data_IF_904659242910
#
_entry.id   IF_904659242910
#
_cell.length_a   1.000
_cell.length_b   1.000
_cell.length_c   1.000
_cell.angle_alpha   90.00
_cell.angle_beta   90.00
_cell.angle_gamma   90.00
#
_symmetry.space_group_name_H-M   'P 1'
#
loop_
_entity.id
_entity.type
_entity.pdbx_description
1 polymer ?
#
# COMPACT_ATOMS: atom_id res chain seq x y z
N UNK A 1 -12.56 19.92 3.74
CA UNK A 1 -13.41 18.70 2.37
C UNK A 1 -13.84 17.75 3.01
N UNK A 2 -15.33 17.11 2.90
CA UNK A 2 -15.93 15.73 3.84
C UNK A 2 -15.37 14.87 2.66
N UNK A 3 -15.08 13.73 3.64
CA UNK A 3 -15.06 12.45 3.06
C UNK A 3 -15.67 11.98 1.56
N UNK A 4 -16.56 13.13 0.97
CA UNK A 4 -17.94 12.61 -0.11
C UNK A 4 -18.12 13.42 -0.59
N UNK A 5 -17.57 14.65 -1.23
CA UNK A 5 -17.76 15.52 -1.74
C UNK A 5 -18.66 15.83 -2.80
N UNK A 6 -18.55 14.88 -3.52
CA UNK A 6 -18.43 14.28 -5.11
C UNK A 6 -19.62 13.35 -5.39
N UNK A 7 -20.44 12.71 -5.13
CA UNK A 7 -21.37 11.30 -5.52
C UNK A 7 -22.08 11.36 -6.96
N UNK A 8 -21.29 10.55 -7.57
CA UNK A 8 -22.59 10.30 -8.84
C UNK A 8 -23.27 8.95 -9.33
N UNK A 9 -24.05 8.47 -10.02
CA UNK A 9 -24.71 7.60 -10.10
C UNK A 9 -23.76 6.79 -11.62
N UNK A 10 -23.22 5.36 -10.88
CA UNK A 10 -22.44 4.87 -11.74
C UNK A 10 -23.33 3.77 -12.61
N UNK A 11 -22.71 3.07 -13.82
CA UNK A 11 -23.21 2.72 -14.67
C UNK A 11 -24.13 0.88 -14.40
N UNK A 12 -23.67 0.69 -12.89
CA UNK A 12 -24.23 0.00 -12.17
C UNK A 12 -25.87 0.13 -10.96
N UNK A 13 -25.94 1.68 -11.44
CA UNK A 13 -27.38 2.48 -10.72
C UNK A 13 -26.84 2.88 -8.97
N UNK A 14 -25.25 2.73 -8.83
CA UNK A 14 -24.68 2.81 -7.48
C UNK A 14 -24.26 4.35 -7.54
N UNK A 15 -24.84 5.15 -6.34
CA UNK A 15 -23.72 6.37 -5.88
C UNK A 15 -22.55 6.14 -5.49
N UNK A 16 -21.74 6.27 -5.71
CA UNK A 16 -20.03 6.37 -5.93
C UNK A 16 -19.40 7.00 -5.82
N UNK A 17 -18.54 7.92 -4.73
CA UNK A 17 -17.94 9.11 -4.61
C UNK A 17 -16.58 9.06 -6.02
N UNK A 18 -16.60 10.30 -6.48
CA UNK A 18 -14.84 10.25 -7.42
C UNK A 18 -14.17 10.89 -6.55
N UNK A 19 -13.69 11.35 -5.05
CA UNK A 19 -12.66 11.55 -4.70
C UNK A 19 -12.91 10.38 -3.77
N UNK A 20 -11.46 9.49 -3.37
CA UNK A 20 -11.45 8.81 -2.18
C UNK A 20 -9.78 9.18 -1.63
N UNK A 21 -9.76 9.63 -0.55
CA UNK A 21 -8.32 9.93 -0.05
C UNK A 21 -7.85 10.80 -0.62
N UNK A 22 -8.44 11.81 -0.96
CA UNK A 22 -8.34 12.87 -2.03
C UNK A 22 -7.63 12.43 -2.85
N UNK A 23 -7.58 11.47 -3.89
CA UNK A 23 -7.32 11.05 -5.40
C UNK A 23 -8.44 10.80 -5.91
N UNK A 24 -8.30 11.45 -7.07
CA UNK A 24 -9.62 11.05 -8.33
C UNK A 24 -9.80 9.28 -8.54
N UNK A 25 -10.88 9.26 -8.40
CA UNK A 25 -11.20 7.81 -8.35
C UNK A 25 -12.32 7.93 -9.91
N UNK A 26 -12.31 6.74 -10.92
CA UNK A 26 -12.96 6.51 -11.89
C UNK A 26 -14.13 5.50 -11.80
N UNK A 27 -15.27 6.07 -11.70
CA UNK A 27 -16.80 5.46 -11.71
C UNK A 27 -16.48 4.19 -12.89
N UNK A 28 -16.97 2.78 -12.31
CA UNK A 28 -17.34 1.84 -13.09
C UNK A 28 -18.11 2.67 -14.23
N UNK A 29 -17.46 2.31 -15.57
CA UNK A 29 -18.63 2.72 -16.59
C UNK A 29 -19.55 1.87 -17.47
N UNK A 30 -19.30 1.02 -17.57
CA UNK A 30 -20.07 -0.60 -17.62
C UNK A 30 -18.93 -1.38 -17.88
N UNK A 31 -19.56 -2.84 -19.01
CA UNK A 31 -18.43 -3.58 -19.24
C UNK A 31 -17.89 -3.30 -20.51
N UNK A 32 -16.89 -3.43 -20.72
CA UNK A 32 -15.89 -3.19 -22.03
C UNK A 32 -15.83 -1.54 -22.35
N UNK A 33 -16.10 -0.73 -20.87
CA UNK A 33 -16.22 0.49 -21.33
C UNK A 33 -15.13 1.69 -20.65
N UNK A 34 -14.18 0.90 -20.35
CA UNK A 34 -13.05 1.30 -19.74
C UNK A 34 -11.36 0.88 -19.63
N UNK A 35 -10.71 1.84 -20.55
CA UNK A 35 -9.39 0.97 -20.90
C UNK A 35 -8.88 1.77 -20.34
N UNK A 36 -7.73 1.05 -19.29
CA UNK A 36 -6.39 1.66 -18.58
C UNK A 36 -5.65 1.73 -19.25
N UNK A 37 -4.84 3.43 -19.32
CA UNK A 37 -3.32 3.87 -19.83
C UNK A 37 -2.65 3.70 -18.62
N UNK A 38 -1.54 4.03 -19.30
CA UNK A 38 -0.14 4.10 -18.48
C UNK A 38 0.43 2.95 -18.62
N UNK A 39 1.70 2.59 -18.01
CA UNK A 39 3.18 1.47 -17.35
C UNK A 39 2.41 0.75 -16.35
N UNK A 40 2.78 -0.56 -16.42
CA UNK A 40 2.82 -1.33 -15.33
C UNK A 40 4.12 -0.79 -14.47
N UNK A 41 4.26 -0.90 -13.40
CA UNK A 41 5.27 -0.56 -12.24
C UNK A 41 6.02 -1.50 -12.07
N UNK A 42 7.43 -1.46 -11.82
CA UNK A 42 8.14 -2.32 -11.24
C UNK A 42 9.46 -1.93 -10.65
N UNK A 43 10.27 -2.51 -9.87
CA UNK A 43 10.95 -1.98 -9.29
C UNK A 43 12.16 -2.41 -9.58
N UNK A 44 13.78 -1.88 -9.81
CA UNK A 44 14.49 -2.54 -10.17
C UNK A 44 15.02 -4.15 -9.45
N UNK A 45 15.45 -5.42 -9.77
CA UNK A 45 16.05 -6.40 -9.05
C UNK A 45 16.81 -6.33 -8.54
N UNK A 46 16.85 -6.36 -7.22
CA UNK A 46 18.36 -6.50 -5.89
C UNK A 46 18.44 -7.43 -6.41
N UNK A 47 20.22 -7.39 -5.91
CA UNK A 47 21.22 -8.42 -5.98
C UNK A 47 21.79 -8.56 -5.04
N UNK A 48 21.92 -9.84 -5.00
CA UNK A 48 23.10 -10.03 -3.39
C UNK A 48 24.58 -9.41 -3.32
N UNK A 49 24.89 -8.94 -4.60
CA UNK A 49 26.49 -8.37 -4.57
C UNK A 49 26.18 -6.88 -4.81
N UNK A 50 24.37 -6.47 -4.01
CA UNK A 50 24.21 -4.62 -3.31
C UNK A 50 24.69 -5.03 -2.02
N UNK A 51 25.22 -6.07 -1.59
CA UNK A 51 25.85 -6.18 0.23
C UNK A 51 26.54 -6.62 0.59
N UNK A 52 27.09 -6.19 1.46
CA UNK A 52 28.23 -6.31 1.82
C UNK A 52 28.88 -7.77 2.18
N UNK A 53 29.39 -8.48 2.00
CA UNK A 53 29.39 -10.60 1.23
C UNK A 53 28.39 -11.26 1.04
N UNK A 54 26.89 -10.51 0.70
CA UNK A 54 25.72 -11.08 0.02
C UNK A 54 24.69 -12.01 0.96
N UNK A 55 24.57 -11.40 2.09
CA UNK A 55 23.95 -11.30 3.44
C UNK A 55 22.70 -10.16 3.57
N UNK A 56 21.67 -10.86 3.75
CA UNK A 56 20.50 -10.07 4.11
C UNK A 56 19.72 -10.31 5.14
N UNK A 57 20.52 -11.40 6.03
CA UNK A 57 19.77 -11.24 7.40
C UNK A 57 20.22 -10.23 8.23
N UNK A 58 18.68 -9.87 9.45
CA UNK A 58 19.09 -8.73 10.00
C UNK A 58 18.68 -9.57 11.63
N UNK A 59 18.63 -8.51 12.66
CA UNK A 59 18.32 -9.04 13.77
C UNK A 59 17.43 -8.66 14.81
N UNK A 60 16.69 -7.91 14.25
CA UNK A 60 15.40 -7.24 14.11
C UNK A 60 14.05 -7.10 13.08
N UNK A 61 12.78 -7.00 13.23
CA UNK A 61 12.03 -6.89 12.07
C UNK A 61 12.05 -5.39 12.16
N UNK A 62 12.62 -4.36 13.42
CA UNK A 62 12.65 -3.11 13.36
C UNK A 62 13.80 -2.65 12.19
N UNK A 63 14.73 -3.38 12.66
CA UNK A 63 15.93 -3.16 11.79
C UNK A 63 15.48 -3.22 9.98
N UNK A 64 14.80 -4.35 10.02
CA UNK A 64 14.10 -4.94 8.18
C UNK A 64 13.84 -3.21 8.08
N UNK A 65 13.20 -2.83 8.96
CA UNK A 65 11.56 -2.31 8.26
C UNK A 65 12.98 -0.83 7.84
N UNK A 66 13.40 -0.29 8.71
CA UNK A 66 14.33 0.73 8.59
C UNK A 66 15.19 0.72 7.45
N UNK A 67 15.47 -0.34 7.33
CA UNK A 67 16.82 -1.02 6.10
C UNK A 67 15.85 -0.73 4.48
N UNK A 68 14.76 -1.40 4.38
CA UNK A 68 13.69 -1.91 3.26
C UNK A 68 13.66 -0.07 3.58
N UNK A 69 13.23 1.03 3.65
CA UNK A 69 13.23 2.45 3.77
C UNK A 69 11.96 3.10 3.87
N UNK A 70 11.20 2.25 5.33
CA UNK A 70 9.97 2.76 5.40
C UNK A 70 9.93 4.24 6.15
N UNK A 71 8.80 4.94 5.52
CA UNK A 71 8.73 6.22 5.54
C UNK A 71 6.95 6.38 5.44
N UNK A 72 6.67 8.02 5.61
CA UNK A 72 5.32 8.77 5.30
C UNK A 72 4.74 8.31 3.89
N UNK A 73 3.69 7.95 3.95
CA UNK A 73 2.80 8.04 2.87
C UNK A 73 3.27 6.41 1.98
N UNK A 74 4.05 5.71 2.19
CA UNK A 74 4.75 4.69 1.63
C UNK A 74 3.12 3.73 1.39
N UNK A 75 3.10 2.48 0.71
CA UNK A 75 2.12 1.47 0.76
C UNK A 75 2.83 -0.04 1.22
N UNK A 76 2.37 -0.40 2.03
CA UNK A 76 2.94 -1.77 2.59
C UNK A 76 2.03 -3.14 2.73
N UNK A 77 2.14 -3.75 2.54
CA UNK A 77 1.25 -5.17 2.01
C UNK A 77 1.82 -5.94 2.74
N UNK A 78 0.31 -7.50 3.60
CA UNK A 78 0.75 -8.18 4.14
C UNK A 78 -0.08 -9.44 3.31
N UNK A 79 0.37 -10.74 3.67
CA UNK A 79 -0.18 -12.31 3.55
C UNK A 79 -1.11 -12.43 4.96
N UNK A 80 -2.59 -12.98 4.70
CA UNK A 80 -3.54 -13.52 5.63
C UNK A 80 -3.41 -14.51 6.12
N UNK A 81 -2.50 -15.57 5.74
CA UNK A 81 -2.27 -17.26 5.72
C UNK A 81 -2.70 -17.51 7.05
N UNK A 82 -2.21 -16.80 8.16
CA UNK A 82 -2.22 -16.89 9.75
C UNK A 82 -3.51 -16.73 10.31
N UNK A 83 -4.56 -15.94 9.28
CA UNK A 83 -5.92 -15.53 9.80
C UNK A 83 -6.00 -14.85 10.94
N UNK A 84 -6.49 -14.78 11.88
CA UNK A 84 -6.45 -14.53 12.88
C UNK A 84 -5.31 -14.80 14.16
N UNK A 85 -4.81 -15.72 13.92
CA UNK A 85 -3.30 -16.13 14.41
C UNK A 85 -2.24 -15.27 13.82
N UNK A 86 -2.31 -14.46 13.16
CA UNK A 86 -1.30 -13.42 12.77
C UNK A 86 -0.85 -13.02 13.57
N UNK A 87 0.34 -12.46 13.74
CA UNK A 87 0.90 -11.92 14.64
C UNK A 87 1.77 -10.27 14.38
N UNK A 88 2.40 -10.61 13.19
CA UNK A 88 3.24 -10.10 12.58
C UNK A 88 2.80 -8.65 11.87
N UNK A 89 1.34 -8.43 11.19
CA UNK A 89 0.79 -7.22 10.69
C UNK A 89 0.71 -6.02 11.87
N UNK A 90 0.50 -6.69 13.07
CA UNK A 90 0.52 -5.82 14.15
C UNK A 90 1.91 -5.23 14.79
N UNK A 91 2.68 -6.19 14.89
CA UNK A 91 3.49 -5.29 15.47
C UNK A 91 4.86 -4.74 14.05
N UNK A 92 4.46 -4.86 12.94
CA UNK A 92 5.19 -3.51 11.75
C UNK A 92 4.28 -2.50 12.08
N UNK A 93 2.79 -2.37 12.48
CA UNK A 93 2.13 -0.87 12.82
C UNK A 93 2.65 -0.47 14.22
N UNK A 94 3.05 -1.44 15.21
CA UNK A 94 3.27 -0.92 15.96
C UNK A 94 4.97 -0.08 16.41
N UNK A 95 5.58 -0.82 15.37
CA UNK A 95 6.75 -0.31 14.99
C UNK A 95 7.05 0.75 14.29
N UNK A 96 6.16 0.73 13.11
CA UNK A 96 5.46 2.33 12.28
C UNK A 96 5.48 3.46 13.21
N UNK A 97 4.84 2.89 14.35
CA UNK A 97 4.14 4.00 15.44
C UNK A 97 5.21 4.11 16.22
N UNK A 98 6.12 3.83 16.96
CA UNK A 98 7.04 4.19 17.29
C UNK A 98 8.59 4.96 16.67
N UNK A 99 8.41 4.40 15.56
CA UNK A 99 9.25 5.84 14.38
C UNK A 99 8.80 6.58 14.26
N UNK A 100 7.29 7.29 14.57
CA UNK A 100 6.63 8.23 14.45
C UNK A 100 6.31 8.34 12.72
N UNK A 101 6.23 7.03 12.20
CA UNK A 101 5.87 6.90 10.44
C UNK A 101 4.45 7.38 10.62
N UNK A 102 3.96 7.99 9.79
CA UNK A 102 1.94 8.55 9.37
C UNK A 102 1.70 8.10 8.14
N UNK A 103 0.58 8.13 7.86
CA UNK A 103 0.14 7.86 6.89
C UNK A 103 0.15 6.92 5.87
N UNK A 104 0.36 5.59 5.94
CA UNK A 104 0.82 4.48 5.21
C UNK A 104 -0.37 4.23 4.96
N UNK A 105 -0.16 2.89 3.39
CA UNK A 105 -1.54 2.61 3.30
C UNK A 105 -1.24 1.23 3.09
N UNK A 106 -2.17 0.32 3.78
CA UNK A 106 -2.28 -1.32 4.17
C UNK A 106 -3.46 -1.46 2.85
#
# INVERSE_FOLDING_TARGET
>A
MKKYDKLVKNAAGRMVPTIINGENHIPFQGVGKYNPTGRRYGPKIPTCNDFPDGNKEVSTLKEALINAGIKDGMTISSHHHFRNGDLIAKQVFDIAHDLGIKNLRW
#
